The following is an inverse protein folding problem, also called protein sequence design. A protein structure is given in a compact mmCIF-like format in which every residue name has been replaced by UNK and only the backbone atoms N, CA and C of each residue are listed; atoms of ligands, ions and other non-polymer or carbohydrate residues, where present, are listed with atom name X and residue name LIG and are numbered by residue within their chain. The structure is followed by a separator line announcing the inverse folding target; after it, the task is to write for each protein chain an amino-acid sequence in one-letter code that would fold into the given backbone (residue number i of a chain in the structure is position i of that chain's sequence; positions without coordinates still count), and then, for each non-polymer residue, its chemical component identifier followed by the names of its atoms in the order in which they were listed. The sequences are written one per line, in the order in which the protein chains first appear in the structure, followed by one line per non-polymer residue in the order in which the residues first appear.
data_IF_624270076972
#
_entry.id   IF_624270076972
#
_cell.length_a   1.000
_cell.length_b   1.000
_cell.length_c   1.000
_cell.angle_alpha   90.00
_cell.angle_beta   90.00
_cell.angle_gamma   90.00
#
_symmetry.space_group_name_H-M   'P 1'
#
loop_
_entity.id
_entity.type
_entity.pdbx_description
1 polymer ?
#
# COMPACT_ATOMS: atom_id res chain seq x y z
N UNK A 1 -35.02 16.40 4.83
CA UNK A 1 -34.39 15.92 3.90
C UNK A 1 -33.70 14.66 4.37
N UNK A 2 -34.06 13.29 4.47
CA UNK A 2 -33.05 11.92 4.33
C UNK A 2 -32.08 12.11 3.38
N UNK A 3 -30.93 12.25 4.20
CA UNK A 3 -29.13 12.00 2.94
C UNK A 3 -29.65 11.03 2.67
N UNK A 4 -29.70 10.78 0.93
CA UNK A 4 -30.05 9.62 0.35
C UNK A 4 -28.33 8.89 0.97
N UNK A 5 -28.71 7.46 1.23
CA UNK A 5 -27.44 7.11 1.97
C UNK A 5 -26.69 6.56 0.68
N UNK A 6 -25.87 6.92 -0.11
CA UNK A 6 -25.24 6.81 -0.95
C UNK A 6 -24.91 5.11 -0.71
N UNK A 7 -24.73 4.44 -1.18
CA UNK A 7 -23.76 2.74 -1.55
C UNK A 7 -22.71 3.23 -1.36
N UNK A 8 -21.54 2.89 -0.55
CA UNK A 8 -20.27 3.52 -0.87
C UNK A 8 -19.39 2.98 -1.67
N UNK A 9 -19.93 1.31 -2.29
CA UNK A 9 -18.94 0.73 -3.58
C UNK A 9 -19.42 1.21 -4.80
N UNK A 10 -20.85 1.95 -4.99
CA UNK A 10 -21.23 2.88 -6.49
C UNK A 10 -20.18 3.99 -5.91
N UNK A 11 -20.48 4.81 -4.64
CA UNK A 11 -19.24 6.13 -4.89
C UNK A 11 -18.43 5.56 -5.34
N UNK A 12 -17.85 4.82 -5.00
CA UNK A 12 -16.24 3.69 -5.33
C UNK A 12 -16.18 3.81 -6.92
N UNK A 13 -16.80 3.38 -7.44
CA UNK A 13 -17.28 3.00 -9.07
C UNK A 13 -17.32 4.38 -9.74
N UNK A 14 -18.26 5.29 -9.20
CA UNK A 14 -18.51 6.69 -9.36
C UNK A 14 -17.25 7.23 -10.02
N UNK A 15 -16.53 7.41 -8.65
CA UNK A 15 -15.15 7.76 -8.20
C UNK A 15 -13.98 7.52 -9.34
N UNK A 16 -13.66 5.83 -9.90
CA UNK A 16 -12.88 5.30 -10.08
C UNK A 16 -13.17 5.51 -11.71
N UNK A 17 -14.60 5.45 -12.34
CA UNK A 17 -14.53 5.49 -13.75
C UNK A 17 -14.85 7.24 -13.68
N UNK A 18 -15.12 8.15 -13.07
CA UNK A 18 -15.07 9.31 -13.34
C UNK A 18 -13.16 9.86 -13.96
N UNK A 19 -12.50 9.13 -12.74
CA UNK A 19 -11.09 9.61 -12.82
C UNK A 19 -10.56 8.85 -14.19
N UNK A 20 -11.22 7.44 -14.15
CA UNK A 20 -10.30 6.89 -15.42
C UNK A 20 -10.87 7.04 -17.38
N UNK A 21 -12.37 7.48 -16.50
CA UNK A 21 -12.84 8.46 -18.12
C UNK A 21 -11.50 9.43 -17.98
N UNK A 22 -11.02 10.15 -17.41
CA UNK A 22 -10.21 10.99 -17.97
C UNK A 22 -8.88 10.29 -18.56
N UNK A 23 -8.59 8.90 -18.55
CA UNK A 23 -8.15 8.09 -19.05
C UNK A 23 -8.65 8.05 -21.04
N UNK A 24 -7.77 8.76 -21.59
CA UNK A 24 -7.93 8.46 -22.90
C UNK A 24 -8.11 7.18 -23.71
N UNK A 25 -8.88 6.79 -24.71
CA UNK A 25 -9.19 5.45 -24.61
C UNK A 25 -9.80 4.75 -23.43
N UNK A 26 -9.97 5.04 -22.77
CA UNK A 26 -10.35 4.24 -21.22
C UNK A 26 -11.44 2.77 -21.24
N UNK A 27 -12.30 2.91 -22.36
CA UNK A 27 -13.52 2.34 -23.20
C UNK A 27 -12.60 1.50 -23.33
N UNK A 28 -11.56 1.50 -24.36
CA UNK A 28 -10.98 0.21 -25.19
C UNK A 28 -10.22 -0.95 -24.14
N UNK A 29 -9.57 -0.38 -23.04
CA UNK A 29 -8.92 -0.45 -21.77
C UNK A 29 -9.71 -1.53 -20.47
N UNK A 30 -10.94 -1.39 -20.90
CA UNK A 30 -12.22 -2.62 -20.71
C UNK A 30 -12.59 -3.25 -21.27
N UNK A 31 -12.21 -3.34 -22.58
CA UNK A 31 -13.24 -4.26 -23.72
C UNK A 31 -11.18 -5.04 -23.69
N UNK A 32 -10.46 -4.74 -23.40
CA UNK A 32 -9.69 -6.54 -23.02
C UNK A 32 -9.41 -7.06 -22.13
N UNK A 33 -9.04 -8.26 -22.11
CA UNK A 33 -9.23 -9.04 -20.82
C UNK A 33 -8.23 -8.42 -20.06
N UNK A 34 -7.05 -8.26 -20.87
CA UNK A 34 -5.93 -7.78 -19.68
C UNK A 34 -6.08 -5.98 -18.99
N UNK A 35 -6.64 -5.59 -19.46
CA UNK A 35 -7.17 -4.70 -18.37
C UNK A 35 -8.31 -4.49 -17.79
N UNK A 36 -9.46 -5.11 -18.04
CA UNK A 36 -10.33 -5.68 -17.61
C UNK A 36 -10.06 -5.80 -16.07
N UNK A 37 -8.73 -6.72 -16.25
CA UNK A 37 -8.21 -8.02 -14.80
C UNK A 37 -7.48 -6.75 -13.92
N UNK A 38 -6.83 -5.66 -15.02
CA UNK A 38 -6.35 -4.83 -13.98
C UNK A 38 -7.35 -3.98 -13.11
N UNK A 39 -7.97 -3.52 -13.92
CA UNK A 39 -9.53 -2.82 -13.22
C UNK A 39 -10.17 -3.38 -12.04
N UNK A 40 -10.14 -4.60 -12.29
CA UNK A 40 -10.90 -5.62 -11.29
C UNK A 40 -9.86 -5.67 -9.78
N UNK A 41 -8.60 -5.87 -10.57
CA UNK A 41 -7.88 -5.99 -8.99
C UNK A 41 -7.69 -4.51 -8.77
N UNK A 42 -7.92 -3.13 -8.65
CA UNK A 42 -7.88 -2.15 -8.55
C UNK A 42 -9.16 -1.83 -7.27
N UNK A 43 -10.46 -2.33 -8.16
CA UNK A 43 -12.04 -2.23 -7.59
C UNK A 43 -11.81 -3.05 -6.32
N UNK A 44 -11.42 -4.21 -6.44
CA UNK A 44 -11.35 -5.37 -5.15
C UNK A 44 -10.30 -4.61 -4.43
N UNK A 45 -8.94 -4.41 -4.55
CA UNK A 45 -8.27 -3.84 -3.50
C UNK A 45 -8.34 -2.82 -2.95
N UNK A 46 -9.14 -1.55 -3.42
CA UNK A 46 -9.47 -0.46 -2.70
C UNK A 46 -10.81 -0.77 -1.82
N UNK A 47 -11.73 -1.58 -2.40
CA UNK A 47 -12.27 -1.94 -1.57
C UNK A 47 -12.54 -2.89 -0.28
N UNK A 48 -11.28 -3.48 -0.61
CA UNK A 48 -10.80 -4.33 0.49
C UNK A 48 -10.02 -3.83 1.58
N UNK A 49 -9.63 -2.90 1.13
CA UNK A 49 -8.60 -2.15 2.42
C UNK A 49 -9.72 -1.16 3.24
N UNK A 50 -10.86 -0.34 1.86
CA UNK A 50 -12.41 0.24 3.03
C UNK A 50 -12.96 -0.32 3.70
N UNK A 51 -13.32 -1.51 3.04
CA UNK A 51 -14.23 -2.52 3.99
C UNK A 51 -13.59 -2.88 5.45
N UNK A 52 -11.79 -3.08 5.24
CA UNK A 52 -10.78 -3.49 6.64
C UNK A 52 -10.78 -2.28 7.15
N UNK A 53 -10.50 -0.97 6.91
CA UNK A 53 -10.63 0.01 7.76
C UNK A 53 -11.98 -0.11 8.47
N UNK A 54 -13.19 -0.10 7.85
CA UNK A 54 -14.54 0.19 8.57
C UNK A 54 -14.82 -1.09 9.58
N UNK A 55 -14.01 -2.12 9.10
CA UNK A 55 -14.21 -3.02 10.29
C UNK A 55 -13.66 -3.10 11.20
N UNK A 56 -12.01 -2.41 11.54
CA UNK A 56 -11.80 -1.94 12.58
C UNK A 56 -12.12 -0.70 13.88
N UNK A 57 -12.28 0.34 12.31
CA UNK A 57 -12.25 1.63 13.33
C UNK A 57 -13.83 1.95 14.14
N UNK A 58 -14.69 0.93 12.87
CA UNK A 58 -16.26 1.60 13.62
C UNK A 58 -17.11 -0.20 14.26
N UNK A 59 -15.85 -1.32 13.99
CA UNK A 59 -16.74 -2.67 14.89
C UNK A 59 -15.56 -2.67 16.03
N UNK A 60 -14.64 -3.70 15.61
CA UNK A 60 -13.79 -4.17 16.50
C UNK A 60 -13.32 -2.99 17.26
N UNK A 61 -12.19 -2.19 17.20
CA UNK A 61 -12.15 -1.09 18.60
C UNK A 61 -13.07 -0.36 19.18
N UNK A 62 -14.36 -0.22 18.78
CA UNK A 62 -15.69 0.13 19.57
C UNK A 62 -15.63 -0.70 20.61
N UNK A 63 -15.73 -2.33 20.28
CA UNK A 63 -16.31 -3.68 20.71
C UNK A 63 -15.19 -3.67 21.94
N UNK A 64 -14.03 -3.64 21.62
CA UNK A 64 -12.63 -3.70 22.37
C UNK A 64 -12.76 -2.58 23.79
N UNK A 65 -13.19 -1.54 23.34
CA UNK A 65 -13.20 -0.39 24.21
C UNK A 65 -14.66 -0.64 25.29
N UNK A 66 -15.73 -1.18 24.74
CA UNK A 66 -16.88 -1.40 25.30
C UNK A 66 -16.50 -2.60 26.39
N UNK A 67 -16.04 -3.99 25.79
CA UNK A 67 -15.29 -4.71 26.86
C UNK A 67 -14.54 -4.21 27.93
N UNK A 68 -13.30 -2.97 27.45
CA UNK A 68 -12.90 -2.55 29.06
C UNK A 68 -13.82 -1.86 29.93
N UNK A 69 -15.05 -1.46 29.48
CA UNK A 69 -15.93 -0.64 30.67
C UNK A 69 -16.69 -1.32 30.71
N UNK A 70 -17.03 -2.98 30.39
CA UNK A 70 -17.80 -3.66 31.01
C UNK A 70 -17.06 -4.63 32.02
N UNK A 71 -15.52 -4.74 31.93
CA UNK A 71 -14.80 -5.71 32.46
C UNK A 71 -14.64 -4.79 33.91
N UNK A 72 -14.10 -3.18 33.81
CA UNK A 72 -14.23 -2.37 35.06
C UNK A 72 -15.22 -2.15 36.06
N UNK A 73 -16.79 -2.50 35.43
CA UNK A 73 -17.72 -2.32 35.94
C UNK A 73 -18.40 -3.75 36.61
N UNK A 74 -17.55 -4.53 36.17
CA UNK A 74 -18.05 -6.03 37.15
C UNK A 74 -16.54 -5.90 37.81
N UNK A 75 -15.21 -5.35 37.94
CA UNK A 75 -14.21 -5.42 38.88
C UNK A 75 -14.49 -4.24 39.75
N UNK A 76 -15.43 -3.54 39.54
CA UNK A 76 -15.79 -2.23 40.70
C UNK A 76 -16.78 -2.21 41.34
N UNK A 77 -17.80 -3.42 41.03
CA UNK A 77 -18.74 -4.12 41.74
C UNK A 77 -18.83 -4.97 42.01
N UNK A 78 -17.35 -5.76 42.23
CA UNK A 78 -17.29 -6.70 42.61
C UNK A 78 -16.92 -6.67 44.73
N UNK A 79 -17.74 -7.84 45.30
CA UNK A 79 -17.52 -7.82 46.65
C UNK A 79 -16.32 -8.50 47.07
N UNK A 80 -15.15 -8.66 46.18
CA UNK A 80 -13.88 -9.18 46.30
C UNK A 80 -13.19 -8.36 46.26
N UNK A 81 -13.58 -6.79 45.84
CA UNK A 81 -12.58 -5.89 45.10
C UNK A 81 -11.14 -5.16 45.85
N UNK A 82 -11.32 -5.77 47.15
CA UNK A 82 -10.26 -5.61 48.07
C UNK A 82 -9.65 -6.42 48.14
N UNK A 83 -9.55 -7.42 47.10
CA UNK A 83 -8.54 -8.62 46.76
C UNK A 83 -8.06 -7.91 45.16
N UNK A 84 -8.35 -7.44 44.59
CA UNK A 84 -8.42 -7.04 43.15
C UNK A 84 -7.21 -5.92 43.01
N UNK A 85 -6.12 -5.78 42.91
CA UNK A 85 -4.90 -5.02 42.23
C UNK A 85 -5.26 -4.79 41.24
N UNK A 86 -5.83 -4.20 40.26
CA UNK A 86 -6.06 -4.17 38.82
C UNK A 86 -6.65 -2.70 38.46
N UNK A 87 -5.87 -2.36 37.59
CA UNK A 87 -6.35 -0.47 37.06
C UNK A 87 -7.31 -0.94 35.90
N UNK A 88 -7.68 0.61 36.03
CA UNK A 88 -8.47 0.52 34.29
C UNK A 88 -7.65 0.40 33.09
N UNK A 89 -6.65 0.90 33.14
CA UNK A 89 -5.34 1.13 32.08
C UNK A 89 -4.90 -0.42 31.79
N UNK A 90 -4.49 -1.17 33.06
CA UNK A 90 -4.33 -2.90 32.21
C UNK A 90 -5.47 -3.22 31.66
N UNK A 91 -6.67 -3.00 31.79
CA UNK A 91 -7.42 -3.54 31.00
C UNK A 91 -7.72 -3.15 29.77
N UNK A 92 -7.06 -1.82 29.30
CA UNK A 92 -6.53 -1.28 28.07
C UNK A 92 -6.06 -1.87 26.90
N UNK A 93 -5.20 -3.65 27.51
CA UNK A 93 -4.50 -3.80 26.44
C UNK A 93 -5.39 -4.70 25.56
N UNK A 94 -6.33 -5.40 25.88
CA UNK A 94 -6.99 -5.96 24.77
C UNK A 94 -7.83 -4.81 23.97
N UNK A 95 -7.56 -3.79 23.97
CA UNK A 95 -7.70 -2.21 22.98
C UNK A 95 -6.09 -2.18 22.24
N UNK A 96 -5.38 -2.24 22.94
CA UNK A 96 -3.47 -2.23 21.80
C UNK A 96 -3.43 -3.32 21.10
N UNK A 97 -4.39 -4.92 21.96
CA UNK A 97 -3.74 -5.99 21.31
C UNK A 97 -4.65 -5.86 19.67
N UNK A 98 -6.14 -5.44 19.90
CA UNK A 98 -6.89 -5.27 18.78
C UNK A 98 -6.04 -4.48 17.95
N UNK A 99 -5.73 -3.37 17.90
CA UNK A 99 -5.15 -2.67 16.95
C UNK A 99 -3.87 -3.46 16.43
N UNK A 100 -2.62 -4.06 17.46
CA UNK A 100 -1.56 -4.47 16.97
C UNK A 100 -2.07 -5.93 16.05
N UNK A 101 -3.09 -6.19 16.29
CA UNK A 101 -3.50 -7.54 15.16
C UNK A 101 -4.29 -6.76 13.91
N UNK A 102 -4.73 -5.78 13.98
CA UNK A 102 -5.22 -4.75 12.91
C UNK A 102 -3.91 -4.51 12.00
N UNK A 103 -2.47 -4.36 12.47
CA UNK A 103 -1.07 -4.28 11.86
C UNK A 103 -1.06 -5.23 10.95
N UNK A 104 -1.09 -6.35 11.44
CA UNK A 104 -1.13 -8.18 10.78
C UNK A 104 -2.03 -7.95 9.62
N UNK A 105 -3.03 -7.96 9.89
CA UNK A 105 -3.94 -8.05 8.86
C UNK A 105 -3.62 -7.09 7.64
N UNK A 106 -3.32 -5.70 7.93
CA UNK A 106 -2.66 -4.61 7.45
C UNK A 106 -1.61 -4.90 6.04
N UNK A 107 -0.58 -5.47 7.01
CA UNK A 107 0.40 -6.24 5.90
C UNK A 107 0.37 -7.25 4.96
N UNK A 108 -0.52 -8.44 5.51
CA UNK A 108 -0.77 -9.65 4.70
C UNK A 108 -2.35 -8.90 3.68
N UNK A 109 -2.57 -7.92 3.93
CA UNK A 109 -3.43 -7.30 2.63
C UNK A 109 -2.26 -6.29 1.47
N UNK A 110 -1.31 -5.71 2.10
CA UNK A 110 -0.02 -5.14 1.51
C UNK A 110 0.66 -6.05 0.64
N UNK A 111 0.76 -7.53 1.31
CA UNK A 111 1.58 -8.26 0.17
C UNK A 111 0.52 -8.90 -0.72
N UNK A 112 -0.69 -9.41 -0.58
CA UNK A 112 -1.59 -10.10 -1.13
C UNK A 112 -1.57 -8.70 -2.34
N UNK A 113 -2.11 -7.23 -2.49
CA UNK A 113 -1.97 -6.42 -2.56
C UNK A 113 -0.97 -6.83 -4.21
N UNK A 114 0.66 -6.19 -3.42
CA UNK A 114 1.80 -5.96 -4.19
C UNK A 114 1.75 -7.18 -5.27
N UNK A 115 1.36 -8.28 -4.74
CA UNK A 115 1.72 -10.40 -5.32
C UNK A 115 0.45 -9.84 -6.55
N UNK A 116 -0.64 -9.08 -5.98
CA UNK A 116 -1.86 -9.43 -7.58
C UNK A 116 -1.44 -7.97 -8.51
N UNK A 117 -0.84 -7.19 -7.69
CA UNK A 117 -0.31 -5.84 -9.07
C UNK A 117 0.61 -6.38 -9.77
N UNK A 118 2.12 -6.81 -9.29
CA UNK A 118 2.94 -7.54 -10.27
C UNK A 118 2.16 -8.38 -10.99
N UNK A 119 1.04 -9.33 -11.03
CA UNK A 119 0.80 -10.64 -11.64
C UNK A 119 -0.04 -9.63 -12.80
N UNK A 120 -0.73 -9.02 -12.46
CA UNK A 120 -1.56 -7.83 -13.35
C UNK A 120 -1.05 -6.64 -14.40
N UNK A 121 0.29 -6.21 -13.95
CA UNK A 121 0.92 -5.69 -14.45
C UNK A 121 1.63 -6.66 -15.61
N UNK A 122 1.88 -7.59 -15.50
CA UNK A 122 3.19 -8.60 -15.92
C UNK A 122 2.34 -9.21 -17.33
N UNK A 123 0.53 -9.74 -16.52
CA UNK A 123 -0.03 -9.83 -17.43
C UNK A 123 -0.55 -8.54 -19.06
N UNK A 124 -0.66 -7.72 -18.17
CA UNK A 124 -1.11 -6.79 -19.27
C UNK A 124 -0.28 -5.89 -20.33
N UNK A 125 1.06 -6.08 -19.80
CA UNK A 125 2.66 -5.83 -20.51
C UNK A 125 2.95 -7.78 -21.51
N UNK A 126 1.92 -8.45 -21.47
CA UNK A 126 2.47 -9.78 -22.05
C UNK A 126 3.00 -9.86 -23.17
N UNK A 127 2.20 -9.24 -24.25
CA UNK A 127 2.29 -8.75 -25.87
C UNK A 127 3.23 -8.09 -26.09
N UNK A 128 3.37 -6.94 -25.62
CA UNK A 128 4.66 -5.84 -26.05
C UNK A 128 6.03 -6.45 -24.84
N UNK A 129 5.85 -7.55 -23.90
CA UNK A 129 6.68 -7.90 -23.57
C UNK A 129 7.49 -9.03 -24.39
N UNK A 130 6.68 -10.19 -24.99
CA UNK A 130 6.68 -10.83 -25.51
C UNK A 130 7.45 -10.81 -27.11
N UNK A 131 7.02 -9.88 -27.66
CA UNK A 131 7.58 -9.18 -29.20
C UNK A 131 8.63 -8.13 -28.77
N UNK A 132 9.12 -7.98 -27.72
CA UNK A 132 10.04 -6.60 -27.50
C UNK A 132 11.18 -7.09 -26.98
N UNK A 133 10.86 -8.67 -26.03
CA UNK A 133 12.37 -9.08 -25.41
C UNK A 133 12.45 -8.84 -23.94
N UNK A 134 10.83 -7.99 -23.51
CA UNK A 134 11.56 -7.00 -22.22
C UNK A 134 11.62 -7.91 -20.94
N UNK A 135 11.69 -7.67 -19.96
CA UNK A 135 12.12 -8.35 -18.88
C UNK A 135 10.33 -8.17 -17.82
N UNK A 136 10.52 -9.20 -17.22
CA UNK A 136 9.17 -8.94 -15.70
C UNK A 136 9.45 -7.90 -14.99
N UNK A 137 8.41 -7.53 -14.77
CA UNK A 137 8.53 -6.44 -13.37
C UNK A 137 9.74 -7.15 -12.36
N UNK A 138 9.63 -8.26 -11.97
CA UNK A 138 10.35 -8.73 -10.76
C UNK A 138 11.58 -8.85 -11.18
N UNK A 139 11.86 -9.34 -12.35
CA UNK A 139 13.01 -9.35 -13.14
C UNK A 139 14.24 -7.81 -13.11
N UNK A 140 13.34 -7.13 -13.97
CA UNK A 140 13.92 -5.75 -14.24
C UNK A 140 14.27 -4.74 -12.40
N UNK A 141 13.43 -5.29 -11.48
CA UNK A 141 13.31 -4.92 -10.30
C UNK A 141 14.80 -5.14 -10.05
N UNK A 142 15.07 -6.74 -9.96
CA UNK A 142 16.36 -6.80 -9.56
C UNK A 142 17.26 -6.86 -10.31
N UNK A 143 17.40 -6.25 -11.64
CA UNK A 143 18.41 -6.36 -12.28
C UNK A 143 18.84 -4.69 -11.88
N UNK A 144 17.53 -3.61 -12.09
CA UNK A 144 18.15 -2.12 -12.25
C UNK A 144 18.09 -2.02 -10.64
N UNK A 145 17.39 -2.11 -9.36
CA UNK A 145 17.19 -1.59 -8.47
C UNK A 145 17.99 -2.63 -7.18
N UNK A 146 17.69 -3.59 -7.58
CA UNK A 146 18.81 -4.97 -6.97
C UNK A 146 18.05 -5.56 -5.96
N UNK A 147 16.63 -5.17 -5.88
CA UNK A 147 15.54 -5.74 -5.14
C UNK A 147 14.88 -6.91 -5.42
N UNK A 148 14.52 -7.41 -4.14
CA UNK A 148 13.47 -8.21 -5.02
C UNK A 148 11.94 -7.80 -4.25
N UNK A 149 10.93 -7.40 -5.42
CA UNK A 149 9.88 -6.32 -5.21
C UNK A 149 8.99 -7.44 -4.36
N UNK A 150 9.04 -8.57 -3.87
CA UNK A 150 8.06 -9.32 -3.24
C UNK A 150 8.70 -8.85 -1.82
N UNK A 151 9.57 -8.68 -1.22
CA UNK A 151 10.12 -8.46 -0.33
C UNK A 151 10.49 -6.75 -0.05
N UNK A 152 10.10 -6.05 -0.96
CA UNK A 152 10.04 -4.36 -0.77
C UNK A 152 9.58 -3.93 0.30
N UNK A 153 8.71 -4.40 1.36
CA UNK A 153 8.55 -3.51 2.26
C UNK A 153 9.40 -3.19 3.32
N UNK A 154 10.33 -3.21 3.07
CA UNK A 154 11.31 -2.31 3.98
C UNK A 154 12.21 -0.77 3.26
N UNK A 155 11.75 -0.83 1.83
CA UNK A 155 12.44 0.20 1.31
C UNK A 155 11.45 1.17 1.42
N UNK A 156 9.93 1.05 1.85
CA UNK A 156 9.22 2.34 1.87
C UNK A 156 8.67 2.36 3.09
N UNK A 157 8.97 3.62 3.65
CA UNK A 157 8.49 4.36 5.07
C UNK A 157 7.11 3.52 6.01
N UNK A 158 6.07 4.12 5.15
CA UNK A 158 4.45 3.38 5.71
C UNK A 158 5.15 2.13 6.32
N UNK A 159 5.11 0.90 4.61
CA UNK A 159 5.01 -0.68 5.16
C UNK A 159 6.57 -1.04 5.86
N UNK A 160 7.47 -0.25 5.76
CA UNK A 160 8.71 -0.48 7.19
C UNK A 160 7.72 -0.54 8.31
N UNK A 161 6.99 0.56 8.79
CA UNK A 161 6.47 0.69 10.17
C UNK A 161 5.61 -0.43 10.19
N UNK A 162 4.51 -0.43 9.02
CA UNK A 162 3.85 -1.69 9.39
C UNK A 162 4.58 -3.38 9.06
N UNK A 163 5.21 -3.64 8.32
CA UNK A 163 6.17 -4.86 8.87
C UNK A 163 6.49 -4.96 10.55
N UNK A 164 7.48 -3.57 10.65
CA UNK A 164 7.99 -3.68 11.70
C UNK A 164 6.74 -4.13 13.25
N UNK A 165 5.72 -3.55 13.50
CA UNK A 165 4.69 -3.71 14.34
C UNK A 165 4.46 -4.80 13.92
N UNK A 166 3.57 -5.75 12.82
CA UNK A 166 3.22 -6.39 12.50
C UNK A 166 3.68 -8.09 12.70
N UNK A 167 5.81 -7.71 12.47
CA UNK A 167 6.41 -8.49 13.17
C UNK A 167 7.20 -8.79 14.21
N UNK A 168 6.88 -7.77 15.31
CA UNK A 168 6.57 -7.35 16.49
C UNK A 168 5.69 -8.35 17.56
N UNK A 169 4.56 -8.27 16.47
CA UNK A 169 3.18 -9.11 17.18
C UNK A 169 3.33 -10.54 16.97
N UNK A 170 3.87 -10.72 15.27
CA UNK A 170 4.46 -12.54 14.73
C UNK A 170 5.11 -13.46 16.24
N UNK A 171 5.94 -12.54 16.39
CA UNK A 171 7.28 -12.81 16.61
C UNK A 171 7.78 -12.53 17.97
N UNK A 172 7.79 -11.41 18.36
CA UNK A 172 7.94 -10.98 19.67
C UNK A 172 6.97 -10.57 20.80
N UNK A 173 5.57 -11.32 20.85
CA UNK A 173 4.77 -11.15 21.25
C UNK A 173 3.89 -9.78 21.85
N UNK A 174 4.45 -9.01 20.69
CA UNK A 174 4.15 -7.10 20.49
C UNK A 174 4.83 -6.56 21.33
N UNK A 175 6.33 -6.91 22.23
CA UNK A 175 7.27 -6.32 22.32
C UNK A 175 7.98 -5.84 21.29
N UNK A 176 8.84 -4.69 21.48
CA UNK A 176 9.85 -4.35 20.51
C UNK A 176 10.71 -5.11 20.29
N UNK A 177 11.27 -4.68 19.30
CA UNK A 177 12.75 -5.58 18.31
C UNK A 177 13.84 -4.99 19.00
N UNK A 178 14.72 -5.65 18.74
CA UNK A 178 16.61 -5.02 19.14
C UNK A 178 16.50 -4.13 17.84
N UNK A 179 16.33 -3.78 16.72
CA UNK A 179 16.29 -3.05 15.67
C UNK A 179 14.98 -2.42 15.83
N UNK A 180 14.80 -1.21 16.62
CA UNK A 180 13.75 -0.23 16.96
C UNK A 180 13.58 0.48 15.57
N UNK A 181 12.32 0.62 15.41
CA UNK A 181 11.68 1.50 13.86
C UNK A 181 11.79 3.10 14.54
N UNK A 182 12.77 3.99 13.09
CA UNK A 182 12.68 5.75 13.81
C UNK A 182 12.13 6.13 14.81
N UNK A 183 10.37 5.76 13.99
CA UNK A 183 8.83 6.40 14.72
C UNK A 183 8.95 5.76 15.84
N UNK A 184 9.43 5.14 16.78
CA UNK A 184 9.54 4.75 18.54
C UNK A 184 10.64 5.37 18.46
N UNK A 185 10.92 6.49 19.09
CA UNK A 185 11.42 7.08 19.83
C UNK A 185 11.81 7.12 21.35
N UNK A 186 12.74 6.41 21.71
CA UNK A 186 13.18 6.03 23.36
C UNK A 186 12.06 4.60 23.71
N UNK A 187 11.94 3.47 23.16
CA UNK A 187 10.82 2.60 23.57
C UNK A 187 11.03 2.05 24.25
N UNK A 188 10.00 1.69 25.27
CA UNK A 188 10.21 1.24 26.69
C UNK A 188 10.39 -0.44 25.96
N UNK A 189 11.26 -1.22 25.85
CA UNK A 189 11.65 -2.41 25.91
C UNK A 189 10.69 -3.43 26.25
N UNK A 190 10.65 -2.99 27.93
CA UNK A 190 9.79 -3.77 28.59
C UNK A 190 8.24 -3.97 28.33
N UNK A 191 7.78 -3.32 27.06
CA UNK A 191 6.60 -2.93 26.87
C UNK A 191 6.12 -3.23 25.52
N UNK A 192 4.81 -4.01 25.33
CA UNK A 192 4.22 -3.87 24.53
C UNK A 192 4.03 -2.54 23.57
N UNK A 193 4.04 -2.55 21.99
CA UNK A 193 4.02 -1.50 21.38
C UNK A 193 2.63 -1.29 21.46
N UNK A 194 2.91 0.12 21.58
CA UNK A 194 1.17 0.72 22.31
C UNK A 194 0.90 1.92 20.94
N UNK A 195 -0.46 1.74 20.23
CA UNK A 195 -0.72 2.61 18.75
C UNK A 195 -1.54 3.05 19.49
N UNK A 196 -1.96 4.56 19.38
CA UNK A 196 -3.68 5.00 19.40
C UNK A 196 -3.99 4.61 17.89
N UNK A 197 -5.79 4.47 18.18
CA UNK A 197 -6.53 4.66 17.41
C UNK A 197 -6.22 5.80 16.24
N UNK A 198 -6.45 6.74 16.31
CA UNK A 198 -5.96 7.79 15.24
C UNK A 198 -4.73 7.57 14.94
N UNK A 199 -3.46 7.29 15.11
CA UNK A 199 -2.25 6.60 14.44
C UNK A 199 -2.84 5.51 13.29
N UNK A 200 -3.18 4.35 13.81
CA UNK A 200 -3.85 3.37 13.38
C UNK A 200 -4.80 4.00 12.03
N UNK A 201 -5.27 4.66 12.58
CA UNK A 201 -6.20 5.41 10.86
C UNK A 201 -5.83 5.85 10.19
N UNK A 202 -4.77 6.70 10.26
CA UNK A 202 -3.67 7.46 10.00
C UNK A 202 -2.84 6.68 9.06
N UNK A 203 -2.44 5.24 9.81
CA UNK A 203 -1.70 4.39 9.14
C UNK A 203 -1.85 3.61 7.62
N UNK A 204 -3.46 3.37 7.84
CA UNK A 204 -4.46 2.58 7.37
C UNK A 204 -4.48 3.61 5.59
N UNK A 205 -4.84 4.89 5.64
CA UNK A 205 -5.22 5.93 5.37
C UNK A 205 -3.84 6.11 3.81
N UNK A 206 -2.35 6.24 4.91
CA UNK A 206 -1.28 6.14 4.44
C UNK A 206 -0.53 5.31 3.40
N UNK A 207 -1.15 4.15 3.86
CA UNK A 207 -1.02 2.81 3.25
C UNK A 207 -1.55 2.73 1.75
N UNK A 208 -3.27 3.37 2.20
CA UNK A 208 -3.93 3.28 0.73
C UNK A 208 -3.19 3.91 -0.10
N UNK A 209 -2.67 5.29 0.00
CA UNK A 209 -1.91 6.20 -0.48
C UNK A 209 -0.81 5.81 -1.02
N UNK A 210 -0.18 4.36 -0.50
CA UNK A 210 1.31 4.76 -1.13
C UNK A 210 0.57 2.83 -1.84
N UNK A 211 -0.37 2.50 -2.27
CA UNK A 211 -0.78 1.42 -2.77
C UNK A 211 -1.03 1.57 -4.43
N UNK A 212 -1.38 3.83 -4.15
CA UNK A 212 -2.10 3.32 -5.60
C UNK A 212 -0.97 4.34 -6.33
N UNK A 213 0.76 4.64 -5.47
CA UNK A 213 1.73 5.54 -5.83
C UNK A 213 2.53 4.32 -6.33
N UNK A 214 2.27 2.93 -5.13
CA UNK A 214 3.20 1.71 -6.28
C UNK A 214 2.33 0.81 -7.19
N UNK A 215 1.41 1.37 -7.68
CA UNK A 215 0.38 1.02 -9.00
C UNK A 215 1.26 1.55 -10.35
N UNK A 216 1.06 2.83 -9.80
CA UNK A 216 1.42 4.29 -10.62
C UNK A 216 3.10 4.09 -11.56
N UNK A 217 4.11 3.39 -10.18
CA UNK A 217 5.16 3.13 -10.29
C UNK A 217 5.20 1.85 -10.77
N UNK A 218 4.96 0.63 -10.73
CA UNK A 218 5.21 -0.79 -11.19
C UNK A 218 4.74 -0.33 -12.65
N UNK A 219 3.24 0.33 -12.86
CA UNK A 219 3.15 0.22 -14.66
C UNK A 219 4.61 1.03 -14.90
N UNK A 220 4.54 2.23 -14.65
CA UNK A 220 5.92 3.44 -15.18
C UNK A 220 7.07 2.37 -15.25
N UNK A 221 7.66 1.47 -14.34
CA UNK A 221 8.28 0.24 -15.10
C UNK A 221 8.54 -0.09 -16.11
N UNK A 222 7.15 -0.67 -16.60
CA UNK A 222 6.66 -1.31 -17.95
C UNK A 222 6.78 -0.17 -19.29
N UNK A 223 6.43 0.77 -19.00
CA UNK A 223 6.64 2.02 -20.01
C UNK A 223 8.12 2.30 -19.98
N UNK A 224 8.76 2.13 -18.98
CA UNK A 224 10.44 2.79 -19.09
C UNK A 224 11.31 2.00 -20.00
N UNK A 225 10.76 0.67 -19.66
CA UNK A 225 11.76 -0.58 -20.48
C UNK A 225 11.14 -0.28 -22.31
N UNK A 226 10.10 -0.12 -22.44
CA UNK A 226 9.45 -0.10 -23.29
C UNK A 226 10.16 1.36 -24.33
N UNK A 227 10.23 2.05 -23.47
CA UNK A 227 10.60 3.58 -24.04
C UNK A 227 12.72 3.48 -24.34
N UNK A 228 13.04 2.83 -23.30
CA UNK A 228 14.37 2.60 -23.29
C UNK A 228 15.11 1.79 -24.39
N UNK A 229 14.24 0.52 -24.94
CA UNK A 229 13.71 -0.14 -26.50
C UNK A 229 13.83 0.47 -27.55
N UNK A 230 12.77 1.69 -27.46
CA UNK A 230 12.38 2.61 -28.60
C UNK A 230 13.43 3.53 -28.79
N UNK A 231 13.68 3.82 -27.59
CA UNK A 231 14.95 5.11 -27.90
C UNK A 231 15.89 5.28 -28.89
N UNK A 232 16.57 4.15 -29.10
CA UNK A 232 17.18 4.44 -30.45
C UNK A 232 16.72 4.17 -31.68
N UNK A 233 15.44 3.79 -31.54
CA UNK A 233 14.81 3.54 -32.67
C UNK A 233 14.19 5.08 -33.47
N UNK A 234 13.82 5.88 -31.94
CA UNK A 234 12.79 6.84 -32.18
C UNK A 234 14.25 7.61 -32.49
N UNK A 235 15.16 7.66 -31.85
CA UNK A 235 16.15 8.63 -31.88
C UNK A 235 17.34 8.38 -33.62
N UNK A 236 16.88 7.05 -33.82
CA UNK A 236 17.01 6.99 -35.44
C UNK A 236 16.00 7.33 -36.33
N UNK A 237 15.07 7.43 -35.57
CA UNK A 237 13.99 7.81 -36.87
C UNK A 237 13.54 9.73 -37.01
N UNK A 238 14.07 10.28 -35.74
CA UNK A 238 13.86 11.66 -36.07
C UNK A 238 14.94 12.22 -37.46
N UNK A 239 14.04 13.30 -37.95
CA UNK A 239 15.33 13.74 -39.05
C UNK A 239 16.27 14.33 -38.57
N UNK A 240 17.83 14.41 -39.58
CA UNK A 240 18.77 14.77 -39.28
C UNK A 240 18.85 16.10 -38.03
N UNK A 241 17.73 17.25 -39.04
CA UNK A 241 17.89 18.42 -38.11
C UNK A 241 17.10 18.22 -36.68
N UNK A 242 16.43 17.13 -36.38
CA UNK A 242 15.53 17.26 -35.15
C UNK A 242 16.96 16.26 -34.21
N UNK A 243 18.10 16.00 -34.97
CA UNK A 243 18.64 15.01 -34.24
C UNK A 243 19.77 15.67 -33.39
N UNK A 244 20.06 16.98 -33.83
CA UNK A 244 21.32 17.77 -33.51
C UNK A 244 20.87 18.85 -32.84
N UNK A 245 19.39 19.01 -32.62
CA UNK A 245 18.42 19.56 -31.86
C UNK A 245 18.76 19.73 -30.60
N UNK A 246 19.09 20.52 -29.81
CA UNK A 246 19.83 20.27 -28.37
C UNK A 246 18.28 20.46 -27.57
N UNK A 247 16.86 21.12 -28.30
CA UNK A 247 15.78 20.86 -27.32
C UNK A 247 15.26 19.35 -27.19
N UNK A 248 15.67 18.67 -28.62
CA UNK A 248 15.19 17.39 -29.04
C UNK A 248 15.47 16.62 -27.76
N UNK A 249 17.17 16.98 -27.75
CA UNK A 249 17.84 15.89 -26.65
C UNK A 249 17.67 16.29 -25.04
N UNK A 250 17.62 17.53 -24.91
CA UNK A 250 16.97 17.93 -23.53
C UNK A 250 15.57 17.43 -23.19
N UNK A 251 14.47 17.28 -24.21
CA UNK A 251 13.38 16.67 -23.85
C UNK A 251 13.39 14.87 -23.49
N UNK A 252 14.34 14.64 -24.46
CA UNK A 252 14.97 13.10 -24.12
C UNK A 252 15.25 12.75 -23.09
N UNK A 253 16.09 13.96 -22.79
CA UNK A 253 16.79 13.37 -21.07
C UNK A 253 15.69 13.72 -19.67
N UNK A 254 15.18 14.57 -20.78
CA UNK A 254 14.35 15.19 -19.35
C UNK A 254 13.15 13.80 -18.73
N UNK A 255 12.88 13.22 -20.21
CA UNK A 255 11.54 12.40 -20.28
C UNK A 255 12.54 11.02 -19.35
N UNK A 256 13.72 10.45 -19.52
CA UNK A 256 14.22 9.78 -18.21
C UNK A 256 14.59 9.94 -16.93
N UNK A 257 14.62 11.43 -16.79
CA UNK A 257 15.24 11.91 -15.77
C UNK A 257 13.60 11.72 -14.72
N UNK A 258 12.71 11.74 -15.60
CA UNK A 258 11.24 12.05 -15.18
C UNK A 258 11.33 10.59 -14.55
N UNK A 259 11.63 9.42 -15.48
CA UNK A 259 11.22 7.78 -14.61
C UNK A 259 12.20 7.78 -14.13
N UNK A 260 13.35 8.20 -13.97
CA UNK A 260 14.41 7.68 -12.76
C UNK A 260 13.89 8.42 -11.43
N UNK A 261 13.18 9.96 -11.53
CA UNK A 261 12.97 10.11 -10.30
C UNK A 261 11.60 9.66 -9.84
N UNK A 262 10.18 9.25 -10.64
CA UNK A 262 9.43 8.39 -10.20
C UNK A 262 9.81 7.33 -9.26
N UNK A 263 10.69 6.79 -9.97
CA UNK A 263 11.06 5.35 -9.72
C UNK A 263 12.23 5.35 -8.33
N UNK A 264 12.62 6.53 -7.87
CA UNK A 264 13.66 6.62 -6.77
C UNK A 264 13.15 6.14 -5.61
N UNK A 265 12.16 5.62 -5.06
CA UNK A 265 11.94 4.95 -3.87
C UNK A 265 12.71 3.78 -3.65
N UNK A 266 12.30 3.12 -5.33
CA UNK A 266 13.52 1.64 -4.99
C UNK A 266 14.94 1.65 -4.96
N UNK A 267 15.07 3.02 -5.34
CA UNK A 267 16.99 2.64 -4.98
C UNK A 267 17.47 3.19 -4.19
N UNK A 268 16.48 3.29 -2.43
CA UNK A 268 17.21 3.17 -1.25
C UNK A 268 18.14 2.48 -0.76
#
# INVERSE_FOLDING_TARGET
MKKTKYNPIDLLVERLSENFAKVKDFDKLQESEEGKRLFDLIIKSSSEMENFQVLFLNYYIPSANKSIVDSWNQVSKSKYRHLLNISKDELKENLYETIRLGYVGLFHKYESYLKSLVNATNFLLKELNQENNLLSIEEYCKKEFKINIFKSHNCFDITKRINYISNAVKHNDGFHREEIHPDFLNPDTNKRIVVAKETFKSDIEKLKSHCQLLMSQIITIGFKQYFELDYETIKNSLKPELKESVETKQKLEEIIKNFDFFLSDFKK
#
